data_IF_360527246218
#
_entry.id   IF_360527246218
#
_cell.length_a   1.000
_cell.length_b   1.000
_cell.length_c   1.000
_cell.angle_alpha   90.00
_cell.angle_beta   90.00
_cell.angle_gamma   90.00
#
_symmetry.space_group_name_H-M   'P 1'
#
loop_
_entity.id
_entity.type
_entity.pdbx_description
1 polymer ?
#
# COMPACT_ATOMS: atom_id res chain seq x y z
N UNK A 1 -40.27 -24.62 -58.89
CA UNK A 1 -39.04 -26.15 -58.38
C UNK A 1 -38.63 -25.68 -57.27
N UNK A 2 -38.92 -26.49 -55.87
CA UNK A 2 -38.54 -26.74 -54.75
C UNK A 2 -38.05 -25.96 -53.72
N UNK A 3 -38.22 -25.77 -52.68
CA UNK A 3 -38.77 -26.65 -51.66
C UNK A 3 -38.61 -25.64 -50.33
N UNK A 4 -40.27 -25.06 -49.71
CA UNK A 4 -40.78 -25.54 -48.84
C UNK A 4 -39.50 -25.46 -47.13
N UNK A 5 -40.15 -25.39 -46.32
CA UNK A 5 -39.87 -25.42 -44.72
C UNK A 5 -40.08 -24.36 -44.28
N UNK A 6 -40.62 -23.55 -43.78
CA UNK A 6 -41.83 -23.77 -42.88
C UNK A 6 -41.69 -24.96 -41.51
N UNK A 7 -41.86 -24.49 -40.51
CA UNK A 7 -43.14 -24.10 -39.98
C UNK A 7 -41.84 -23.81 -38.51
N UNK A 8 -42.23 -22.30 -37.84
CA UNK A 8 -43.67 -21.71 -37.47
C UNK A 8 -43.51 -22.19 -35.79
N UNK A 9 -43.63 -21.34 -34.79
CA UNK A 9 -45.32 -20.93 -34.37
C UNK A 9 -44.92 -19.76 -33.00
N UNK A 10 -45.51 -18.63 -32.84
CA UNK A 10 -46.47 -17.35 -32.24
C UNK A 10 -45.79 -17.72 -30.51
N UNK A 11 -46.19 -16.34 -30.44
CA UNK A 11 -47.25 -15.08 -30.78
C UNK A 11 -46.59 -13.50 -30.10
N UNK A 12 -47.37 -12.69 -30.28
CA UNK A 12 -47.33 -11.75 -29.54
C UNK A 12 -48.64 -11.47 -27.98
N UNK A 13 -48.20 -10.16 -27.24
CA UNK A 13 -48.91 -9.94 -27.03
C UNK A 13 -48.53 -8.85 -25.73
N UNK A 14 -48.47 -7.59 -25.99
CA UNK A 14 -49.34 -6.38 -25.86
C UNK A 14 -49.64 -5.76 -24.37
N UNK A 15 -48.41 -4.65 -23.70
CA UNK A 15 -48.88 -3.67 -23.01
C UNK A 15 -50.02 -3.76 -21.94
N UNK A 16 -49.53 -3.23 -20.52
CA UNK A 16 -49.99 -1.58 -20.15
C UNK A 16 -48.76 -0.95 -19.12
N UNK A 17 -49.20 0.36 -19.51
CA UNK A 17 -48.36 1.26 -18.83
C UNK A 17 -49.13 1.61 -17.45
N UNK A 18 -48.14 2.35 -16.55
CA UNK A 18 -48.26 3.09 -15.41
C UNK A 18 -47.83 3.88 -15.02
N UNK A 19 -48.04 5.16 -15.58
CA UNK A 19 -47.34 6.48 -15.54
C UNK A 19 -47.21 7.19 -13.74
N UNK A 20 -46.66 7.55 -12.83
CA UNK A 20 -46.57 9.10 -12.23
C UNK A 20 -45.40 9.35 -11.79
N UNK A 21 -44.85 10.33 -11.78
CA UNK A 21 -44.59 11.35 -11.81
C UNK A 21 -44.67 12.58 -10.53
N UNK A 22 -43.58 12.68 -10.61
CA UNK A 22 -43.20 13.96 -9.89
C UNK A 22 -41.38 14.03 -9.98
N UNK A 23 -40.61 14.47 -11.01
CA UNK A 23 -40.28 16.26 -11.40
C UNK A 23 -40.24 17.15 -10.09
N UNK A 24 -39.03 18.03 -10.33
CA UNK A 24 -38.14 18.38 -11.75
C UNK A 24 -37.16 19.27 -10.17
N UNK A 25 -35.58 19.70 -10.79
CA UNK A 25 -35.04 20.25 -12.17
C UNK A 25 -33.92 20.17 -11.95
N UNK A 26 -32.88 20.23 -13.04
CA UNK A 26 -31.56 21.23 -13.60
C UNK A 26 -30.62 20.12 -14.13
N UNK A 27 -30.18 20.36 -15.25
CA UNK A 27 -29.91 19.56 -16.08
C UNK A 27 -28.04 19.67 -15.62
N UNK A 28 -27.36 18.74 -16.30
CA UNK A 28 -25.78 18.19 -16.07
C UNK A 28 -25.74 17.08 -17.33
N UNK A 29 -25.11 17.12 -18.67
CA UNK A 29 -24.35 16.74 -19.40
C UNK A 29 -23.37 16.68 -18.88
N UNK A 30 -23.01 16.05 -17.67
CA UNK A 30 -21.57 15.60 -17.38
C UNK A 30 -21.45 13.99 -16.96
N UNK A 31 -20.91 13.16 -17.27
CA UNK A 31 -20.18 12.16 -17.39
C UNK A 31 -19.40 12.08 -16.30
N UNK A 32 -20.01 12.80 -15.06
CA UNK A 32 -19.21 12.29 -13.94
C UNK A 32 -19.55 11.01 -13.65
N UNK A 33 -18.34 10.10 -13.21
CA UNK A 33 -17.92 8.77 -12.49
C UNK A 33 -18.94 8.67 -11.80
N UNK A 34 -19.91 7.93 -11.50
CA UNK A 34 -21.16 8.00 -10.59
C UNK A 34 -20.40 7.15 -9.05
N UNK A 35 -19.99 7.98 -7.92
CA UNK A 35 -19.18 7.45 -7.17
C UNK A 35 -20.70 7.18 -6.34
N UNK A 36 -21.02 5.39 -5.43
CA UNK A 36 -21.95 4.93 -4.93
C UNK A 36 -21.41 4.96 -3.54
N UNK A 37 -22.22 4.93 -2.15
CA UNK A 37 -21.67 4.71 -0.82
C UNK A 37 -22.51 4.27 -0.37
N UNK A 38 -22.39 4.06 0.96
CA UNK A 38 -23.06 2.95 1.69
C UNK A 38 -22.49 2.68 3.52
N UNK A 39 -23.43 2.18 4.29
CA UNK A 39 -22.53 1.73 5.64
C UNK A 39 -22.54 0.25 5.84
N UNK A 40 -21.13 0.02 6.40
CA UNK A 40 -20.93 -1.51 6.59
C UNK A 40 -21.42 -1.62 8.06
N UNK A 41 -22.35 -3.13 7.98
CA UNK A 41 -22.35 -3.54 9.44
C UNK A 41 -22.05 -4.49 9.61
N UNK A 42 -22.13 -4.57 11.21
CA UNK A 42 -21.74 -6.23 11.55
C UNK A 42 -22.62 -7.14 11.33
N UNK A 43 -22.23 -8.82 11.65
CA UNK A 43 -24.01 -9.04 11.68
C UNK A 43 -25.05 -9.14 12.88
N UNK A 44 -24.49 -8.19 13.96
CA UNK A 44 -25.67 -7.58 14.58
C UNK A 44 -26.78 -6.54 13.97
N UNK A 45 -26.05 -5.87 12.79
CA UNK A 45 -26.79 -4.39 12.50
C UNK A 45 -26.29 -3.24 12.87
N UNK A 46 -24.87 -3.63 13.62
CA UNK A 46 -24.39 -2.06 13.96
C UNK A 46 -23.97 -1.96 12.82
N UNK A 47 -23.54 0.12 12.67
CA UNK A 47 -22.58 0.76 11.40
C UNK A 47 -21.03 0.60 12.56
N UNK A 48 -20.22 -0.12 11.23
CA UNK A 48 -18.94 0.05 11.88
C UNK A 48 -18.05 0.24 10.84
N UNK A 49 -18.65 1.20 9.88
CA UNK A 49 -18.08 1.94 8.56
C UNK A 49 -19.06 2.64 7.82
N UNK A 50 -17.99 2.66 6.45
CA UNK A 50 -18.93 3.15 5.82
C UNK A 50 -17.88 2.17 4.30
N UNK A 51 -18.56 2.22 2.93
CA UNK A 51 -17.86 2.02 1.75
C UNK A 51 -18.52 2.86 0.58
N UNK A 52 -17.62 3.15 0.23
CA UNK A 52 -17.65 4.09 -1.58
C UNK A 52 -17.09 2.98 -2.98
N UNK A 53 -18.10 3.32 -3.64
CA UNK A 53 -16.96 2.84 -4.61
C UNK A 53 -17.57 3.97 -5.68
N UNK A 54 -16.44 3.52 -6.91
CA UNK A 54 -16.37 4.36 -8.21
C UNK A 54 -15.85 3.84 -9.16
N UNK A 55 -17.27 4.04 -10.10
CA UNK A 55 -17.37 3.62 -11.76
C UNK A 55 -15.98 3.79 -12.54
N UNK A 56 -15.48 4.72 -12.39
CA UNK A 56 -14.28 5.30 -13.33
C UNK A 56 -13.05 4.51 -13.37
N UNK A 57 -13.00 4.56 -11.89
CA UNK A 57 -11.59 3.50 -11.20
C UNK A 57 -12.13 2.19 -10.81
N UNK A 58 -12.90 1.89 -10.57
CA UNK A 58 -13.52 0.42 -9.84
C UNK A 58 -12.57 -0.04 -8.70
N UNK A 59 -12.67 1.01 -7.50
CA UNK A 59 -11.88 0.66 -6.72
C UNK A 59 -13.67 1.03 -5.84
N UNK A 60 -13.68 -0.47 -5.15
CA UNK A 60 -14.15 -0.27 -3.53
C UNK A 60 -13.55 -0.11 -1.99
N UNK A 61 -13.58 1.38 -1.99
CA UNK A 61 -12.80 1.79 -0.43
C UNK A 61 -13.45 1.64 0.27
N UNK A 62 -13.28 0.76 1.83
CA UNK A 62 -13.64 0.64 2.92
C UNK A 62 -13.32 0.96 3.79
N UNK A 63 -13.81 1.60 4.88
CA UNK A 63 -13.32 2.90 5.88
C UNK A 63 -14.12 2.06 7.18
N UNK A 64 -13.41 1.40 8.33
CA UNK A 64 -13.95 1.26 9.44
C UNK A 64 -13.71 1.56 10.20
N UNK A 65 -14.28 1.67 11.35
CA UNK A 65 -14.38 2.57 12.78
C UNK A 65 -13.87 1.93 14.33
N UNK A 66 -14.09 0.38 14.22
CA UNK A 66 -13.66 -0.54 15.51
C UNK A 66 -13.28 -1.96 14.37
N UNK A 67 -12.92 -2.75 15.39
CA UNK A 67 -12.45 -4.23 15.30
C UNK A 67 -13.41 -5.01 14.27
N UNK A 68 -12.98 -5.80 13.46
CA UNK A 68 -14.59 -6.45 12.91
C UNK A 68 -14.44 -7.83 13.15
N UNK A 69 -15.60 -8.17 13.55
CA UNK A 69 -16.34 -9.53 13.51
C UNK A 69 -16.54 -9.12 12.09
N UNK A 70 -17.31 -10.67 11.09
CA UNK A 70 -17.69 -10.75 10.24
C UNK A 70 -18.60 -9.28 9.51
N UNK A 71 -18.98 -8.48 8.25
CA UNK A 71 -19.51 -7.51 7.89
C UNK A 71 -20.23 -7.94 6.54
N UNK A 72 -20.98 -6.54 6.40
CA UNK A 72 -21.66 -6.90 5.33
C UNK A 72 -22.09 -5.65 4.39
N UNK A 73 -21.97 -5.25 3.17
CA UNK A 73 -21.83 -4.12 2.20
C UNK A 73 -23.41 -3.84 2.12
N UNK A 74 -24.01 -2.84 2.78
CA UNK A 74 -25.34 -2.48 2.69
C UNK A 74 -25.76 -1.91 1.02
N UNK A 75 -26.48 -2.51 0.50
CA UNK A 75 -27.12 -1.88 -0.97
C UNK A 75 -25.61 -1.77 -2.12
N UNK A 76 -24.65 -2.35 -1.87
CA UNK A 76 -23.40 -3.04 -2.78
C UNK A 76 -23.96 -3.56 -4.12
N UNK A 77 -23.41 -2.96 -5.24
CA UNK A 77 -24.03 -3.35 -6.49
C UNK A 77 -22.35 -3.03 -7.32
N UNK A 78 -21.90 -3.97 -8.19
CA UNK A 78 -20.98 -3.14 -8.96
C UNK A 78 -21.08 -4.23 -10.67
N UNK A 79 -20.80 -3.55 -11.34
CA UNK A 79 -20.99 -3.99 -13.11
C UNK A 79 -19.41 -4.54 -13.52
N UNK A 80 -18.51 -4.78 -12.84
CA UNK A 80 -17.34 -5.20 -13.25
C UNK A 80 -16.42 -6.18 -12.46
N UNK A 81 -16.01 -6.78 -13.03
CA UNK A 81 -15.45 -8.41 -12.39
C UNK A 81 -14.24 -8.07 -11.44
N UNK A 82 -13.54 -7.18 -11.84
CA UNK A 82 -12.10 -6.91 -11.01
C UNK A 82 -12.07 -5.54 -10.59
N UNK A 83 -12.67 -5.13 -9.14
CA UNK A 83 -13.39 -4.48 -8.02
C UNK A 83 -11.69 -4.42 -7.67
N UNK A 84 -10.84 -3.37 -7.34
CA UNK A 84 -9.62 -3.26 -6.18
C UNK A 84 -10.54 -2.58 -4.80
N UNK A 85 -10.10 -3.25 -4.03
CA UNK A 85 -9.96 -3.56 -2.76
C UNK A 85 -9.48 -2.32 -2.01
N UNK A 86 -9.58 -0.69 -1.12
CA UNK A 86 -9.00 -0.61 -0.37
C UNK A 86 -9.73 -0.42 0.62
N UNK A 87 -8.57 -0.84 1.57
CA UNK A 87 -9.15 -0.79 3.13
C UNK A 87 -8.35 0.22 4.34
N UNK A 88 -9.35 0.94 4.57
CA UNK A 88 -8.48 2.13 5.13
C UNK A 88 -8.75 1.49 7.33
N UNK A 89 -7.81 1.46 7.29
CA UNK A 89 -7.20 1.65 8.93
C UNK A 89 -6.29 0.95 9.19
N UNK A 90 -5.81 1.23 11.02
CA UNK A 90 -4.60 0.77 10.87
C UNK A 90 -4.03 -0.86 11.17
N UNK A 91 -4.80 -1.68 12.04
CA UNK A 91 -4.31 -2.88 12.09
C UNK A 91 -5.83 -4.52 11.68
N UNK A 92 -6.34 -4.00 10.46
CA UNK A 92 -7.43 -4.83 10.68
C UNK A 92 -6.94 -5.63 9.27
N UNK A 93 -6.58 -6.78 9.84
CA UNK A 93 -6.73 -8.18 8.63
C UNK A 93 -8.54 -8.11 8.12
N UNK A 94 -8.52 -8.19 7.06
CA UNK A 94 -10.26 -8.67 6.54
C UNK A 94 -10.37 -9.58 5.32
N UNK A 95 -9.13 -9.93 5.38
CA UNK A 95 -9.12 -10.89 4.47
C UNK A 95 -9.79 -12.22 4.24
N UNK A 96 -10.57 -12.50 5.23
CA UNK A 96 -11.51 -13.82 5.15
C UNK A 96 -13.15 -13.22 5.15
N UNK A 97 -13.16 -11.62 5.92
CA UNK A 97 -14.18 -11.46 5.69
C UNK A 97 -14.73 -10.95 3.89
N UNK A 98 -13.61 -10.48 3.25
CA UNK A 98 -13.99 -10.22 1.83
C UNK A 98 -14.82 -11.89 0.72
N UNK A 99 -14.52 -12.46 1.32
CA UNK A 99 -15.03 -14.18 1.19
C UNK A 99 -16.93 -14.15 0.92
N UNK A 100 -16.96 -13.68 2.09
CA UNK A 100 -18.41 -13.23 2.19
C UNK A 100 -18.94 -12.31 1.62
N UNK A 101 -18.16 -11.07 0.88
CA UNK A 101 -18.75 -9.98 0.09
C UNK A 101 -18.65 -10.34 -1.32
N UNK A 102 -18.56 -11.70 -1.50
CA UNK A 102 -18.62 -11.86 -3.41
C UNK A 102 -17.52 -11.10 -4.40
N UNK A 103 -16.88 -10.26 -3.32
CA UNK A 103 -15.68 -9.31 -3.86
C UNK A 103 -14.27 -10.45 -4.85
N UNK A 104 -13.47 -9.66 -5.51
CA UNK A 104 -12.92 -10.75 -5.87
C UNK A 104 -11.51 -11.07 -4.85
N UNK A 105 -10.89 -11.93 -5.58
CA UNK A 105 -9.93 -12.80 -4.40
C UNK A 105 -9.15 -11.65 -3.68
N UNK A 106 -8.06 -12.56 -2.10
CA UNK A 106 -7.57 -11.22 -1.47
C UNK A 106 -6.41 -10.88 -2.13
N UNK A 107 -6.32 -11.41 -3.42
CA UNK A 107 -4.83 -10.90 -4.10
C UNK A 107 -5.20 -9.24 -4.47
N UNK A 108 -6.36 -8.85 -4.49
CA UNK A 108 -6.51 -7.49 -5.23
C UNK A 108 -6.44 -6.56 -4.06
N UNK A 109 -5.98 -6.72 -2.99
CA UNK A 109 -6.54 -6.01 -1.66
C UNK A 109 -5.36 -4.46 -1.77
N UNK A 110 -5.74 -3.59 -1.25
CA UNK A 110 -4.80 -2.51 -1.18
C UNK A 110 -5.39 -2.03 -0.10
N UNK A 111 -4.14 -2.63 1.68
CA UNK A 111 -4.56 -1.39 2.80
C UNK A 111 -4.07 0.03 2.88
N UNK A 112 -4.02 0.47 3.38
CA UNK A 112 -4.12 2.07 3.81
C UNK A 112 -4.23 2.31 5.20
N UNK A 113 -3.05 3.02 5.32
CA UNK A 113 -3.51 4.26 6.60
C UNK A 113 -2.67 5.44 6.51
N UNK A 114 -2.96 6.32 7.12
CA UNK A 114 -2.08 7.37 7.78
C UNK A 114 -0.37 7.22 8.35
N UNK A 115 0.18 8.02 7.58
CA UNK A 115 1.71 8.00 8.54
C UNK A 115 1.43 9.91 9.61
N UNK A 116 0.68 9.78 10.67
CA UNK A 116 0.92 11.01 11.33
C UNK A 116 2.10 11.84 11.51
N UNK A 117 1.77 13.27 11.08
CA UNK A 117 2.72 13.89 11.51
C UNK A 117 2.59 14.55 12.53
N UNK A 118 3.97 13.91 13.07
CA UNK A 118 4.54 14.51 14.32
C UNK A 118 5.40 15.32 14.58
N UNK A 119 5.36 16.44 15.49
CA UNK A 119 6.02 18.12 15.58
C UNK A 119 7.83 18.04 14.30
N UNK A 120 7.54 18.79 13.66
CA UNK A 120 8.57 18.81 12.65
C UNK A 120 9.02 17.83 11.70
N UNK A 121 8.26 16.57 11.54
CA UNK A 121 8.44 15.52 11.06
C UNK A 121 7.58 15.66 9.67
N UNK A 122 7.88 14.81 8.40
CA UNK A 122 6.91 14.95 7.50
C UNK A 122 5.59 13.85 7.97
N UNK A 123 4.67 13.99 7.32
CA UNK A 123 3.34 13.05 7.66
C UNK A 123 3.39 12.61 5.93
N UNK A 124 2.15 10.81 5.99
CA UNK A 124 2.58 10.66 4.96
C UNK A 124 1.13 9.65 5.04
N UNK A 125 1.39 9.02 3.79
CA UNK A 125 0.36 7.72 3.63
C UNK A 125 1.03 6.04 3.48
N UNK A 126 0.59 5.47 4.14
CA UNK A 126 1.15 4.16 3.64
C UNK A 126 -0.08 3.25 2.84
N UNK A 127 0.84 2.46 2.04
CA UNK A 127 0.02 1.50 1.39
C UNK A 127 0.77 0.00 1.21
N UNK A 128 -0.25 -0.91 1.27
CA UNK A 128 0.38 -2.53 1.51
C UNK A 128 -0.65 -3.31 0.12
N UNK A 129 0.09 -3.35 -0.94
CA UNK A 129 -0.38 -4.42 -1.92
C UNK A 129 -0.17 -5.87 -1.76
N UNK A 130 -1.34 -6.48 -1.46
CA UNK A 130 -1.29 -8.51 -1.41
C UNK A 130 -0.84 -8.72 -2.61
N UNK A 131 -1.21 -8.35 -3.50
CA UNK A 131 -0.61 -9.25 -5.15
C UNK A 131 0.85 -9.34 -5.15
N UNK A 132 1.43 -7.96 -4.93
CA UNK A 132 2.88 -7.74 -4.79
C UNK A 132 3.49 -7.67 -3.55
N UNK A 133 2.60 -8.18 -2.78
CA UNK A 133 3.89 -7.67 -1.19
C UNK A 133 4.49 -6.36 -1.29
N UNK A 134 4.09 -5.86 -1.58
CA UNK A 134 4.74 -4.28 -1.57
C UNK A 134 4.12 -3.31 -0.54
N UNK A 135 4.90 -2.85 1.01
CA UNK A 135 4.46 -1.73 0.85
C UNK A 135 5.16 0.04 0.84
N UNK A 136 4.39 0.57 0.59
CA UNK A 136 4.70 1.69 -0.45
C UNK A 136 4.52 3.23 0.90
N UNK A 137 5.60 3.55 1.14
CA UNK A 137 5.21 4.81 2.28
C UNK A 137 5.53 5.98 1.29
N UNK A 138 4.41 7.03 1.23
CA UNK A 138 4.42 8.06 0.56
C UNK A 138 4.43 9.58 1.64
N UNK A 139 5.08 10.33 1.29
CA UNK A 139 5.31 11.48 1.98
C UNK A 139 4.07 12.39 1.27
N UNK A 140 2.95 12.85 2.04
CA UNK A 140 1.87 13.69 1.44
C UNK A 140 2.04 15.10 2.30
N UNK A 141 2.95 15.80 3.67
CA UNK A 141 3.04 16.59 4.02
C UNK A 141 4.47 17.33 4.02
N UNK A 142 4.51 18.52 3.78
CA UNK A 142 5.52 19.32 3.98
C UNK A 142 6.30 19.73 5.56
N UNK A 143 6.69 18.65 6.51
CA UNK A 143 7.75 19.13 7.69
C UNK A 143 8.75 19.20 7.22
N UNK A 144 9.66 20.57 8.18
CA UNK A 144 10.93 21.33 7.96
C UNK A 144 11.50 19.82 8.33
N UNK A 145 11.68 19.09 8.72
CA UNK A 145 12.61 17.77 8.54
C UNK A 145 11.73 16.31 8.23
N UNK A 146 12.50 16.32 6.68
CA UNK A 146 12.42 15.42 5.73
C UNK A 146 12.26 14.08 5.83
N UNK A 147 12.43 14.04 6.97
CA UNK A 147 12.48 12.68 7.66
C UNK A 147 10.58 11.79 8.19
N UNK A 148 10.81 10.57 7.68
CA UNK A 148 10.01 9.29 8.10
C UNK A 148 10.79 9.11 9.16
N UNK A 149 9.96 9.25 10.45
CA UNK A 149 9.82 8.81 11.95
C UNK A 149 9.08 8.22 12.36
N UNK A 150 9.38 6.96 13.47
CA UNK A 150 8.71 6.12 13.99
C UNK A 150 7.89 6.80 15.45
N UNK A 151 6.75 6.85 14.82
CA UNK A 151 5.60 8.12 15.88
C UNK A 151 5.26 7.64 17.17
N UNK A 152 5.49 6.55 17.73
CA UNK A 152 4.94 5.63 18.84
C UNK A 152 6.65 6.00 20.07
N UNK A 153 5.55 6.66 21.06
CA UNK A 153 6.95 6.77 21.92
C UNK A 153 6.15 6.33 23.30
N UNK A 154 6.04 5.28 24.04
CA UNK A 154 6.46 5.13 25.55
C UNK A 154 6.75 3.90 25.60
N UNK A 155 7.23 2.66 24.57
CA UNK A 155 7.85 1.28 25.32
C UNK A 155 8.85 0.83 23.87
N UNK A 156 10.08 0.82 23.98
CA UNK A 156 11.46 0.57 23.03
C UNK A 156 11.02 -0.38 21.86
N UNK A 157 10.20 -0.55 21.61
CA UNK A 157 9.99 -1.64 20.40
C UNK A 157 8.93 -1.65 19.84
N UNK A 158 7.68 -0.42 20.10
CA UNK A 158 6.74 -0.89 19.14
C UNK A 158 6.87 0.12 18.11
N UNK A 159 7.28 -0.21 16.65
CA UNK A 159 7.05 0.51 15.45
C UNK A 159 5.65 0.92 15.35
N UNK A 160 5.73 1.96 14.13
CA UNK A 160 4.50 2.21 13.89
C UNK A 160 3.68 0.74 12.95
N UNK A 161 3.88 -0.39 12.92
CA UNK A 161 3.65 -1.39 11.98
C UNK A 161 3.48 -2.46 13.55
N UNK A 162 3.92 -2.05 14.54
CA UNK A 162 3.47 -3.27 15.81
C UNK A 162 2.42 -4.40 15.78
N UNK A 163 1.65 -4.31 15.37
CA UNK A 163 0.17 -4.64 15.11
C UNK A 163 -0.46 -4.48 14.31
N UNK A 164 0.60 -4.31 12.77
CA UNK A 164 0.40 -4.81 11.35
C UNK A 164 0.54 -6.23 10.99
N UNK A 165 -0.75 -6.82 10.52
CA UNK A 165 -1.21 -8.39 10.06
C UNK A 165 -0.39 -8.58 9.14
N UNK A 166 0.01 -7.40 8.14
CA UNK A 166 1.01 -7.55 6.97
C UNK A 166 2.40 -8.00 7.29
N UNK A 167 3.06 -7.93 8.42
CA UNK A 167 4.23 -7.50 8.62
C UNK A 167 5.25 -8.84 8.14
N UNK A 168 4.72 -9.49 8.35
CA UNK A 168 5.41 -11.02 8.29
C UNK A 168 5.06 -11.10 6.66
N UNK A 169 4.38 -10.57 6.02
CA UNK A 169 4.39 -10.93 4.58
C UNK A 169 4.78 -10.44 3.67
N UNK A 170 4.97 -8.74 3.90
CA UNK A 170 5.82 -7.92 3.20
C UNK A 170 7.00 -8.27 2.79
N UNK A 171 7.31 -8.04 1.01
CA UNK A 171 8.67 -8.98 0.64
C UNK A 171 9.11 -7.38 0.22
N UNK A 172 8.75 -6.40 -0.46
CA UNK A 172 9.38 -5.20 -0.88
C UNK A 172 8.70 -4.17 -0.17
N UNK A 173 9.60 -2.90 0.04
CA UNK A 173 9.33 -1.79 0.87
C UNK A 173 10.02 -0.26 -0.58
N UNK A 174 8.96 0.37 -0.57
CA UNK A 174 9.17 1.32 -1.49
C UNK A 174 8.75 2.71 -0.43
N UNK A 175 9.80 3.92 -0.49
CA UNK A 175 10.00 4.95 0.44
C UNK A 175 10.01 5.99 -0.54
N UNK A 176 8.77 6.81 -0.50
CA UNK A 176 8.48 7.91 -1.75
C UNK A 176 8.90 9.17 -1.12
N UNK A 177 9.69 10.04 -1.57
CA UNK A 177 9.08 11.98 -0.62
C UNK A 177 10.23 11.75 -0.06
N UNK A 178 10.74 10.63 1.14
CA UNK A 178 11.32 10.85 2.29
C UNK A 178 12.81 11.16 2.27
N UNK A 179 13.18 11.80 2.67
CA UNK A 179 14.75 11.90 2.53
C UNK A 179 15.25 11.70 3.72
N UNK A 180 14.65 11.57 4.80
CA UNK A 180 15.98 10.69 5.77
C UNK A 180 14.65 9.80 6.50
N UNK A 181 15.37 8.46 7.46
CA UNK A 181 14.25 7.64 7.68
C UNK A 181 15.05 7.12 9.43
N UNK A 182 14.50 7.26 9.98
CA UNK A 182 14.66 6.94 11.74
C UNK A 182 15.08 5.56 11.93
N UNK A 183 15.17 5.59 13.90
CA UNK A 183 15.46 3.94 13.85
C UNK A 183 14.15 3.05 13.93
N UNK A 184 14.12 1.31 13.29
CA UNK A 184 13.05 0.65 13.83
C UNK A 184 12.08 0.97 12.53
N UNK A 185 12.18 1.95 11.60
CA UNK A 185 11.33 1.88 10.34
C UNK A 185 10.60 0.09 10.03
N UNK A 186 11.30 -0.82 9.49
CA UNK A 186 11.25 -1.71 9.24
C UNK A 186 11.66 -2.60 10.40
N UNK A 187 11.43 -2.55 11.37
CA UNK A 187 12.36 -3.40 12.82
C UNK A 187 11.56 -5.10 12.49
N UNK A 188 11.78 -6.02 12.62
CA UNK A 188 11.32 -7.39 12.73
C UNK A 188 10.44 -7.69 10.87
N UNK A 189 10.57 -7.14 9.86
CA UNK A 189 9.95 -7.11 8.97
C UNK A 189 10.86 -8.64 8.67
N UNK A 190 10.40 -9.42 8.66
CA UNK A 190 10.88 -10.64 8.69
C UNK A 190 11.21 -11.65 6.97
N UNK A 191 9.80 -11.12 6.63
CA UNK A 191 9.56 -11.20 4.97
C UNK A 191 10.32 -10.13 4.14
N UNK A 192 10.58 -9.21 4.35
CA UNK A 192 11.36 -8.15 3.64
C UNK A 192 12.98 -8.20 3.03
N UNK A 193 12.46 -8.58 1.44
CA UNK A 193 13.91 -8.80 0.50
C UNK A 193 14.51 -7.08 0.00
N UNK A 194 13.57 -6.50 -0.21
CA UNK A 194 14.02 -5.37 -1.17
C UNK A 194 13.55 -3.95 -0.61
N UNK A 195 14.17 -3.26 -1.06
CA UNK A 195 14.09 -1.90 -0.25
C UNK A 195 14.31 -0.65 -1.01
N UNK A 196 13.56 0.10 -1.50
CA UNK A 196 13.96 1.07 -2.75
C UNK A 196 12.97 2.22 -2.66
N UNK A 197 14.31 3.27 -2.83
CA UNK A 197 13.72 5.06 -2.80
C UNK A 197 14.91 5.49 -3.94
N UNK A 198 13.75 6.74 -4.02
CA UNK A 198 14.78 7.88 -4.79
C UNK A 198 14.48 9.35 -4.55
N UNK A 199 14.44 9.28 -3.17
CA UNK A 199 14.23 10.84 -2.05
C UNK A 199 15.57 10.47 -0.98
N UNK A 200 15.72 8.83 -0.64
CA UNK A 200 16.43 8.86 0.52
C UNK A 200 18.08 9.79 0.21
N UNK A 201 18.27 10.47 1.48
CA UNK A 201 19.58 10.69 1.48
C UNK A 201 20.45 10.83 3.05
N UNK A 202 19.55 9.68 3.99
CA UNK A 202 20.29 8.97 4.87
C UNK A 202 19.26 8.13 6.10
N UNK A 203 19.54 7.40 6.36
CA UNK A 203 18.72 6.90 7.65
C UNK A 203 19.37 5.77 8.73
N UNK A 204 18.51 5.55 9.72
CA UNK A 204 19.69 4.99 11.17
C UNK A 204 20.35 3.18 10.46
N UNK A 205 21.07 3.46 11.16
CA UNK A 205 21.75 2.11 11.36
C UNK A 205 20.61 0.70 11.89
N UNK A 206 19.61 1.07 12.58
CA UNK A 206 18.62 0.28 13.10
C UNK A 206 17.28 0.30 12.09
N UNK A 207 17.25 1.11 10.91
CA UNK A 207 16.18 0.98 10.34
C UNK A 207 15.45 -0.63 9.85
N UNK A 208 16.41 -1.31 9.42
CA UNK A 208 16.42 -2.42 8.71
C UNK A 208 16.55 -3.47 10.11
N UNK A 209 16.42 -3.09 11.76
CA UNK A 209 16.57 -4.47 12.69
C UNK A 209 16.05 -5.47 12.61
N UNK A 210 16.31 -6.82 12.69
CA UNK A 210 15.31 -8.18 12.95
C UNK A 210 14.66 -8.61 11.41
N UNK A 211 15.57 -7.71 10.00
CA UNK A 211 14.96 -8.34 8.87
C UNK A 211 16.02 -9.24 7.84
N UNK A 212 15.66 -9.28 6.79
CA UNK A 212 16.43 -10.32 5.83
C UNK A 212 16.52 -9.53 4.79
N UNK A 213 16.49 -8.12 4.24
CA UNK A 213 16.65 -7.44 3.16
C UNK A 213 18.09 -8.23 2.55
N UNK A 214 17.74 -8.30 1.22
CA UNK A 214 18.93 -8.73 0.35
C UNK A 214 19.03 -7.31 -0.95
N UNK A 215 18.33 -6.91 -1.27
CA UNK A 215 18.14 -5.57 -2.16
C UNK A 215 17.45 -4.80 -1.80
N UNK A 216 19.24 -3.45 -1.56
CA UNK A 216 18.72 -2.04 -1.34
C UNK A 216 19.39 -1.26 -2.69
N UNK A 217 18.00 -0.44 -3.28
CA UNK A 217 18.50 0.71 -4.47
C UNK A 217 17.62 2.16 -3.73
N UNK A 218 18.84 2.72 -3.38
CA UNK A 218 18.38 4.38 -3.08
C UNK A 218 19.42 5.54 -4.15
N UNK A 219 18.65 5.52 -5.03
CA UNK A 219 19.14 6.11 -6.14
C UNK A 219 19.79 7.73 -6.19
N UNK A 220 19.23 8.14 -4.98
CA UNK A 220 19.88 9.57 -4.89
C UNK A 220 20.27 9.99 -4.01
N UNK A 221 20.87 8.35 -2.96
CA UNK A 221 21.59 8.85 -1.76
C UNK A 221 22.89 9.50 -2.26
N UNK A 222 24.05 10.71 -1.67
CA UNK A 222 24.91 10.86 -2.27
C UNK A 222 26.11 10.33 -1.67
N UNK A 223 26.13 9.93 0.07
CA UNK A 223 27.03 9.37 0.82
C UNK A 223 26.10 8.04 1.34
N UNK A 224 27.11 7.24 1.74
CA UNK A 224 26.78 5.93 2.71
C UNK A 224 27.63 6.62 3.98
N UNK A 225 26.63 7.13 4.77
CA UNK A 225 27.41 7.32 6.43
C UNK A 225 27.90 5.75 6.84
N UNK A 226 28.44 6.33 8.04
CA UNK A 226 29.35 4.95 8.93
C UNK A 226 28.14 4.01 9.29
N UNK A 227 28.72 2.95 9.34
CA UNK A 227 27.86 1.59 10.12
C UNK A 227 25.97 1.62 9.42
N UNK A 228 25.94 2.60 8.33
CA UNK A 228 24.22 2.46 8.19
C UNK A 228 24.03 1.18 7.46
N UNK A 229 24.97 0.14 7.34
CA UNK A 229 24.62 -1.21 6.23
C UNK A 229 25.05 -2.29 7.31
N UNK A 230 25.49 -2.03 8.61
CA UNK A 230 26.34 -2.94 9.27
C UNK A 230 25.69 -3.46 9.55
N UNK A 231 26.14 -5.19 9.61
CA UNK A 231 25.25 -6.44 10.43
C UNK A 231 24.28 -6.47 9.37
N UNK A 232 23.87 -6.48 8.15
CA UNK A 232 22.99 -6.79 7.05
C UNK A 232 23.27 -8.15 6.72
N UNK A 233 23.49 -9.28 7.11
CA UNK A 233 24.22 -10.69 6.94
C UNK A 233 23.59 -11.17 5.56
N UNK A 234 22.68 -10.95 5.03
CA UNK A 234 21.61 -11.52 4.48
C UNK A 234 21.62 -10.37 2.85
N UNK A 235 22.34 -9.14 3.02
CA UNK A 235 21.89 -8.21 1.75
C UNK A 235 23.34 -9.03 0.56
N UNK A 236 22.52 -9.13 -0.49
CA UNK A 236 23.03 -9.75 -1.64
C UNK A 236 23.51 -8.41 -2.44
N UNK A 237 22.66 -7.26 -2.57
CA UNK A 237 23.15 -6.16 -3.42
C UNK A 237 22.49 -5.25 -3.15
N UNK A 238 23.77 -3.85 -3.43
CA UNK A 238 23.55 -2.47 -3.14
C UNK A 238 23.58 -1.57 -4.17
N UNK A 239 22.82 -0.98 -4.56
CA UNK A 239 22.61 -0.17 -5.76
C UNK A 239 22.58 1.20 -5.23
N UNK A 240 23.51 2.24 -5.80
CA UNK A 240 23.61 3.64 -4.85
C UNK A 240 24.25 4.35 -5.98
N UNK A 241 23.51 4.63 -7.35
CA UNK A 241 24.06 5.17 -8.51
C UNK A 241 24.93 6.97 -8.06
N UNK A 242 24.00 7.23 -7.79
CA UNK A 242 24.73 8.78 -7.63
C UNK A 242 26.02 8.84 -5.90
N UNK A 243 26.16 7.48 -5.05
CA UNK A 243 26.81 7.51 -4.30
C UNK A 243 28.15 8.06 -4.69
N UNK A 244 29.21 8.89 -3.86
CA UNK A 244 30.08 9.52 -4.39
C UNK A 244 31.16 9.00 -3.07
N UNK A 245 30.64 9.03 -1.96
CA UNK A 245 31.12 8.11 -0.61
C UNK A 245 30.71 6.85 0.12
N UNK A 246 31.61 6.01 0.71
CA UNK A 246 31.33 5.24 1.22
C UNK A 246 31.79 5.55 2.79
N UNK A 247 31.47 5.60 3.78
CA UNK A 247 32.07 5.75 5.19
C UNK A 247 32.54 4.52 5.40
N UNK A 248 33.06 4.41 6.80
CA UNK A 248 33.85 3.48 8.03
C UNK A 248 32.85 2.23 8.16
N UNK A 249 33.19 0.97 7.98
CA UNK A 249 31.94 0.15 8.17
C UNK A 249 30.55 -0.12 7.59
N UNK A 250 30.62 0.60 6.46
CA UNK A 250 29.04 0.42 6.68
C UNK A 250 28.64 -0.42 5.93
N UNK A 251 29.67 -1.15 5.13
CA UNK A 251 28.88 -2.84 5.04
C UNK A 251 29.30 -3.90 5.95
N UNK A 252 29.90 -3.49 7.43
CA UNK A 252 30.75 -4.31 8.16
C UNK A 252 29.93 -5.54 8.45
N UNK A 253 29.81 -6.60 8.34
CA UNK A 253 29.67 -7.44 8.74
C UNK A 253 28.12 -8.32 7.51
N UNK A 254 28.23 -7.72 6.60
CA UNK A 254 27.42 -7.75 5.11
C UNK A 254 27.99 -9.16 4.66
N UNK A 255 27.68 -10.39 4.97
CA UNK A 255 28.44 -11.57 5.03
C UNK A 255 27.69 -12.19 3.56
N UNK A 256 26.73 -11.77 2.82
CA UNK A 256 26.48 -12.05 1.60
C UNK A 256 26.65 -10.94 0.53
N UNK A 257 27.31 -9.96 0.83
CA UNK A 257 27.45 -9.36 -0.30
C UNK A 257 28.51 -9.32 -1.14
N UNK A 258 28.83 -9.89 -2.45
CA UNK A 258 29.12 -10.34 -3.33
C UNK A 258 29.93 -9.33 -4.07
N UNK A 259 29.18 -8.08 -4.85
CA UNK A 259 29.85 -6.77 -4.97
C UNK A 259 31.12 -5.79 -4.30
N UNK A 260 32.16 -5.55 -5.07
CA UNK A 260 33.14 -5.24 -4.43
C UNK A 260 32.42 -3.52 -4.31
N UNK A 261 32.53 -2.58 -3.35
CA UNK A 261 32.38 -1.43 -2.87
C UNK A 261 32.40 -0.36 -4.37
N UNK A 262 33.43 -0.86 -5.19
CA UNK A 262 33.83 0.40 -5.81
C UNK A 262 33.19 0.17 -7.15
N UNK A 263 31.99 -1.10 -7.51
CA UNK A 263 30.82 -1.44 -8.13
C UNK A 263 29.62 -0.76 -7.41
N UNK A 264 29.54 -0.50 -6.62
CA UNK A 264 28.58 0.46 -5.62
C UNK A 264 28.44 1.77 -5.97
N UNK A 265 29.18 2.55 -6.01
CA UNK A 265 30.18 3.55 -6.32
C UNK A 265 29.93 4.29 -7.67
N UNK A 266 29.49 5.54 -7.79
CA UNK A 266 29.49 6.10 -9.18
C UNK A 266 31.30 6.19 -9.43
N UNK A 267 31.07 6.33 -10.82
CA UNK A 267 32.44 6.76 -11.27
C UNK A 267 33.70 7.16 -10.50
N UNK A 268 33.40 8.29 -9.62
CA UNK A 268 34.24 9.15 -8.88
C UNK A 268 34.61 9.22 -7.31
N UNK A 269 33.53 7.77 -7.26
CA UNK A 269 33.35 7.63 -5.88
C UNK A 269 34.95 7.66 -4.88
N UNK A 270 34.68 7.43 -3.26
CA UNK A 270 35.89 6.81 -2.68
C UNK A 270 35.29 6.52 -1.51
N UNK A 271 36.13 5.10 -1.15
CA UNK A 271 36.06 4.52 -0.07
C UNK A 271 36.70 5.17 1.61
N UNK A 272 36.23 5.37 2.30
CA UNK A 272 36.61 6.09 3.49
C UNK A 272 36.76 4.64 4.47
N UNK A 273 38.23 4.59 5.13
CA UNK A 273 38.86 3.15 5.71
C UNK A 273 38.77 3.66 7.16
#
# INVERSE_FOLDING_TARGET
MGNVGKRSLWALIVLVAVLAAAAAAGGADDSDAAVTNGNINDTGGAGIGTWSYDDSTNYLTLTFTSSVQPAALDGFTHASDTVRVIVKGNNLNISTALTALSVPPSADLLYQGDIPQITNCAGGVWTYDVSEKTITLTRTSSGTWYGLYNAYTSSSAHTMWYDMFFKGDVEKAVIDGYQTAGRYIFNDFKGLKTVESSSMKDFDREMFQYTSVKNISFTNLVTLNADRLNGLESLETVNLPSATAVNDRAFSGCKSLTAPCSAILSESGTVLS
#
